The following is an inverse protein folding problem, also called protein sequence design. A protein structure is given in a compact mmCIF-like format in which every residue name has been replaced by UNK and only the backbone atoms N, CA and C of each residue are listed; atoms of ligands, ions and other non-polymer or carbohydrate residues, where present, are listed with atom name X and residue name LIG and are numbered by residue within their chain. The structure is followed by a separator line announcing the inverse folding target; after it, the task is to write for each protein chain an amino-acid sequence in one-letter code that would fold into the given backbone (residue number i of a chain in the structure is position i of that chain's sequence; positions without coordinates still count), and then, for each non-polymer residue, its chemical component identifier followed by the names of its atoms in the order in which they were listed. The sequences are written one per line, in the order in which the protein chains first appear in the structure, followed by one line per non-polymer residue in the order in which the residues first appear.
data_IF_558404224305
#
_entry.id   IF_558404224305
#
_cell.length_a   1.000
_cell.length_b   1.000
_cell.length_c   1.000
_cell.angle_alpha   90.00
_cell.angle_beta   90.00
_cell.angle_gamma   90.00
#
_symmetry.space_group_name_H-M   'P 1'
#
loop_
_entity.id
_entity.type
_entity.pdbx_description
1 polymer ?
#
# COMPACT_ATOMS: atom_id res chain seq x y z
N UNK A 1 -12.46 16.39 11.54
CA UNK A 1 -12.11 16.64 10.33
C UNK A 1 -12.54 15.95 9.39
N UNK A 2 -12.41 14.65 9.16
CA UNK A 2 -13.27 13.62 8.52
C UNK A 2 -14.57 13.47 8.43
N UNK A 3 -15.62 13.18 9.77
CA UNK A 3 -16.80 13.98 9.60
C UNK A 3 -17.10 15.30 9.08
N UNK A 4 -16.73 16.38 9.23
CA UNK A 4 -16.63 17.78 8.69
C UNK A 4 -16.64 17.72 7.59
N UNK A 5 -15.90 17.14 6.72
CA UNK A 5 -15.49 16.97 5.32
C UNK A 5 -16.60 16.22 4.49
N UNK A 6 -17.59 15.09 5.07
CA UNK A 6 -18.32 14.11 4.90
C UNK A 6 -19.68 15.16 4.82
N UNK A 7 -19.59 15.98 6.25
CA UNK A 7 -20.83 16.57 6.18
C UNK A 7 -20.86 17.72 4.74
N UNK A 8 -19.57 18.30 4.48
CA UNK A 8 -19.97 19.29 3.39
C UNK A 8 -20.10 18.58 1.94
N UNK A 9 -20.23 17.46 1.76
CA UNK A 9 -19.74 16.50 0.43
C UNK A 9 -18.66 16.61 -0.09
N UNK A 10 -17.55 17.05 0.41
CA UNK A 10 -16.06 17.48 0.59
C UNK A 10 -15.19 16.12 -0.03
N UNK A 11 -16.04 14.80 0.46
CA UNK A 11 -15.04 13.93 -0.04
C UNK A 11 -15.81 12.78 -1.03
N UNK A 12 -15.26 13.29 -2.47
CA UNK A 12 -15.61 12.59 -3.39
C UNK A 12 -15.00 11.31 -3.74
N UNK A 13 -15.61 9.85 -4.95
CA UNK A 13 -14.79 8.90 -4.93
C UNK A 13 -13.70 8.99 -5.97
N UNK A 14 -12.65 8.42 -5.63
CA UNK A 14 -11.50 8.35 -6.48
C UNK A 14 -11.75 7.41 -8.24
N UNK A 15 -12.88 6.78 -8.02
CA UNK A 15 -13.31 5.48 -9.36
C UNK A 15 -13.96 5.15 -8.66
N UNK A 16 -15.06 4.86 -10.16
CA UNK A 16 -16.07 4.30 -9.78
C UNK A 16 -17.31 4.48 -8.58
N UNK A 17 -17.36 5.84 -8.10
CA UNK A 17 -18.14 5.96 -7.00
C UNK A 17 -17.00 5.39 -5.80
N UNK A 18 -16.44 5.22 -5.82
CA UNK A 18 -15.29 4.47 -4.07
C UNK A 18 -14.17 5.41 -3.84
N UNK A 19 -14.26 5.36 -2.80
CA UNK A 19 -13.27 5.35 -2.00
C UNK A 19 -12.20 4.71 -1.43
N UNK A 20 -10.77 4.77 -1.68
CA UNK A 20 -9.87 3.92 -0.80
C UNK A 20 -9.05 4.49 -0.13
N UNK A 21 -8.63 3.22 1.39
CA UNK A 21 -8.08 3.32 2.16
C UNK A 21 -6.17 2.55 1.77
N UNK A 22 -5.57 3.28 2.24
CA UNK A 22 -4.34 3.20 1.22
C UNK A 22 -3.18 2.56 2.98
N UNK A 23 -2.66 1.57 3.07
CA UNK A 23 -2.08 1.50 4.52
C UNK A 23 -0.49 1.24 3.63
N UNK A 24 0.43 1.68 4.55
CA UNK A 24 1.88 1.77 4.07
C UNK A 24 2.70 1.60 5.60
N UNK A 25 4.00 1.29 5.65
CA UNK A 25 4.51 1.10 7.01
C UNK A 25 5.73 2.06 6.77
N UNK A 26 5.77 3.10 7.48
CA UNK A 26 6.90 3.96 7.94
C UNK A 26 7.68 4.18 8.69
N UNK A 27 9.27 4.17 8.52
CA UNK A 27 10.41 4.63 9.79
C UNK A 27 10.43 5.99 9.55
N UNK A 28 10.26 5.98 10.92
CA UNK A 28 9.75 7.85 11.76
C UNK A 28 11.64 8.22 12.00
N UNK A 29 12.00 7.23 12.31
CA UNK A 29 13.43 7.40 13.18
C UNK A 29 14.48 6.20 13.47
N UNK A 30 15.28 6.03 12.92
CA UNK A 30 16.61 5.01 13.46
C UNK A 30 17.50 5.63 13.61
N UNK A 31 18.38 5.43 15.19
CA UNK A 31 19.81 5.46 15.44
C UNK A 31 20.88 4.24 16.34
N UNK A 32 22.06 4.52 16.62
CA UNK A 32 22.43 3.38 16.58
C UNK A 32 22.96 3.91 18.35
N UNK A 33 22.39 4.64 19.22
CA UNK A 33 22.84 5.54 20.35
C UNK A 33 21.52 5.76 20.94
N UNK A 34 20.76 6.33 20.56
CA UNK A 34 19.84 6.68 21.31
C UNK A 34 18.19 5.52 21.60
N UNK A 35 17.94 5.42 22.21
CA UNK A 35 17.15 3.78 22.45
C UNK A 35 16.02 4.37 23.38
N UNK A 36 14.58 3.39 23.49
CA UNK A 36 13.92 3.52 24.40
C UNK A 36 13.19 1.84 24.63
N UNK A 37 12.22 2.10 25.41
CA UNK A 37 11.44 0.16 25.70
C UNK A 37 10.90 0.15 24.48
N UNK A 38 10.41 0.88 23.68
CA UNK A 38 9.55 0.78 22.39
C UNK A 38 9.91 0.78 21.21
N UNK A 39 11.80 0.76 21.15
CA UNK A 39 12.58 0.60 19.69
C UNK A 39 12.37 -0.70 19.27
N UNK A 40 12.21 -0.77 18.01
CA UNK A 40 12.40 -2.12 17.51
C UNK A 40 13.92 -1.98 17.54
N UNK A 41 14.57 -2.95 16.92
CA UNK A 41 16.08 -3.66 16.83
C UNK A 41 16.43 -4.23 15.70
N UNK A 42 17.48 -4.00 14.74
CA UNK A 42 18.50 -4.41 14.05
C UNK A 42 19.68 -4.28 14.02
N UNK A 43 20.34 -5.72 13.46
CA UNK A 43 21.68 -5.57 13.24
C UNK A 43 21.92 -5.06 11.50
N UNK A 44 22.99 -4.29 11.39
CA UNK A 44 23.51 -4.16 10.35
C UNK A 44 24.93 -4.10 10.17
N UNK A 45 24.74 -4.69 8.94
CA UNK A 45 26.25 -5.77 8.71
C UNK A 45 27.26 -4.33 7.68
N UNK A 46 27.96 -3.83 8.19
CA UNK A 46 28.67 -3.24 7.85
C UNK A 46 30.66 -3.59 7.46
N UNK A 47 31.10 -3.29 6.65
CA UNK A 47 32.46 -3.37 6.55
C UNK A 47 33.52 -2.96 7.77
N UNK A 48 32.97 -2.49 8.80
CA UNK A 48 33.10 -2.12 9.96
C UNK A 48 33.01 -3.27 11.26
N UNK A 49 32.41 -4.20 10.74
CA UNK A 49 31.35 -5.19 11.82
C UNK A 49 30.04 -4.91 12.01
N UNK A 50 29.58 -5.57 12.87
CA UNK A 50 28.25 -5.33 13.12
C UNK A 50 27.90 -4.48 13.90
N UNK A 51 26.68 -3.75 13.60
CA UNK A 51 26.26 -2.74 14.50
C UNK A 51 24.74 -2.48 14.61
N UNK A 52 24.22 -2.18 16.06
CA UNK A 52 22.87 -2.60 16.43
C UNK A 52 22.37 -1.20 16.36
N UNK A 53 21.33 -1.12 15.35
CA UNK A 53 20.45 -0.02 14.99
C UNK A 53 19.13 0.07 15.93
N UNK A 54 18.45 1.06 16.63
CA UNK A 54 17.00 1.24 17.02
C UNK A 54 16.50 1.85 16.31
N UNK A 55 15.17 1.54 16.13
CA UNK A 55 14.12 2.16 14.96
C UNK A 55 12.84 2.44 15.82
N UNK A 56 11.97 3.47 15.28
CA UNK A 56 10.97 3.47 14.99
C UNK A 56 9.57 3.04 13.74
N UNK A 57 8.76 2.24 13.84
CA UNK A 57 8.09 2.54 12.62
C UNK A 57 6.52 2.42 13.04
N UNK A 58 5.97 3.43 11.80
CA UNK A 58 4.55 3.31 11.89
C UNK A 58 3.53 2.46 10.86
N UNK A 59 2.66 2.13 11.29
CA UNK A 59 1.72 2.00 9.90
C UNK A 59 0.77 3.40 10.02
N UNK A 60 0.14 3.65 8.56
CA UNK A 60 -0.25 4.83 8.29
C UNK A 60 -1.42 4.15 7.59
N UNK A 61 -2.97 4.55 7.90
CA UNK A 61 -4.04 4.58 6.82
C UNK A 61 -4.80 5.98 6.68
N UNK A 62 -4.60 5.92 5.50
CA UNK A 62 -4.61 7.17 4.47
C UNK A 62 -6.11 7.11 3.61
N UNK A 63 -6.86 7.90 3.75
CA UNK A 63 -8.24 8.22 2.89
C UNK A 63 -7.75 9.16 1.45
N UNK A 64 -7.82 7.65 0.32
CA UNK A 64 -7.62 8.31 -0.53
C UNK A 64 -8.88 8.60 -1.64
N UNK A 65 -9.66 10.30 -1.60
CA UNK A 65 -10.56 10.73 -2.19
C UNK A 65 -9.77 11.62 -3.69
N UNK A 66 -10.71 11.70 -4.53
CA UNK A 66 -10.30 12.53 -5.75
C UNK A 66 -9.53 13.39 -5.25
N UNK A 67 -9.92 14.53 -4.09
CA UNK A 67 -9.31 15.84 -4.68
C UNK A 67 -8.40 16.03 -3.60
N UNK A 68 -7.30 14.50 -3.32
CA UNK A 68 -6.59 14.52 -2.10
C UNK A 68 -6.22 13.23 -1.21
N UNK A 69 -5.59 13.19 -0.34
CA UNK A 69 -5.13 12.15 0.49
C UNK A 69 -5.75 12.66 2.26
N UNK A 70 -5.88 11.88 3.18
CA UNK A 70 -6.22 12.40 4.31
C UNK A 70 -6.16 11.10 4.92
N UNK A 71 -5.05 11.46 6.25
CA UNK A 71 -4.69 10.57 7.49
C UNK A 71 -6.14 10.57 8.23
N UNK A 72 -6.24 9.67 8.73
CA UNK A 72 -7.57 8.25 9.55
C UNK A 72 -6.84 8.50 10.60
N UNK A 73 -6.01 7.66 10.79
CA UNK A 73 -5.16 7.30 11.90
C UNK A 73 -3.64 6.62 11.26
N UNK A 74 -2.77 6.36 12.53
CA UNK A 74 -1.83 5.74 12.36
C UNK A 74 -1.54 4.44 13.81
N UNK A 75 -0.47 3.66 13.59
CA UNK A 75 -0.31 2.54 14.72
C UNK A 75 1.07 2.54 14.74
N UNK A 76 1.52 2.40 15.84
CA UNK A 76 2.93 2.34 16.23
C UNK A 76 3.41 0.81 16.16
N UNK A 77 4.18 0.13 14.99
CA UNK A 77 4.74 -1.10 15.53
C UNK A 77 5.25 -1.41 16.80
N UNK A 78 5.36 -2.65 17.56
CA UNK A 78 5.68 -2.97 19.10
C UNK A 78 7.14 -3.76 18.56
N UNK A 79 8.05 -3.85 20.19
CA UNK A 79 9.22 -4.65 19.79
C UNK A 79 8.19 -5.93 19.82
N UNK A 80 9.19 -7.06 18.94
CA UNK A 80 8.72 -8.40 18.46
C UNK A 80 7.28 -8.83 17.86
N UNK A 81 6.81 -7.47 17.31
CA UNK A 81 5.59 -8.01 16.15
C UNK A 81 6.15 -7.60 15.06
N UNK A 82 5.75 -8.08 13.98
CA UNK A 82 5.20 -7.53 12.41
C UNK A 82 4.72 -6.42 12.44
N UNK A 83 5.04 -5.66 11.40
CA UNK A 83 4.21 -4.70 10.60
C UNK A 83 2.58 -4.99 10.44
N UNK A 84 2.60 -6.23 10.00
CA UNK A 84 0.96 -6.62 9.63
C UNK A 84 0.48 -6.41 10.92
N UNK A 85 1.33 -7.10 12.08
CA UNK A 85 0.45 -7.41 13.19
C UNK A 85 0.41 -5.68 13.77
N UNK A 86 0.80 -4.30 13.70
CA UNK A 86 0.07 -3.75 13.78
C UNK A 86 -0.84 -2.83 12.82
N UNK A 87 -0.83 -3.00 11.17
CA UNK A 87 -1.69 -3.13 10.50
C UNK A 87 -3.15 -3.49 10.73
N UNK A 88 -3.33 -4.62 11.14
CA UNK A 88 -3.99 -5.31 11.96
C UNK A 88 -5.38 -4.89 12.94
N UNK A 89 -4.54 -3.96 13.81
CA UNK A 89 -4.82 -3.40 14.46
C UNK A 89 -5.10 -2.03 14.54
N UNK A 90 -4.57 -1.69 13.82
CA UNK A 90 -5.15 -0.17 12.79
C UNK A 90 -6.29 -0.10 12.34
N UNK A 91 -6.28 -1.31 11.38
CA UNK A 91 -7.89 -1.54 10.14
C UNK A 91 -8.82 -1.54 11.07
N UNK A 92 -8.98 -2.35 12.51
CA UNK A 92 -9.60 -2.74 13.11
C UNK A 92 -10.19 -1.49 13.73
N UNK A 93 -9.66 -0.29 14.36
CA UNK A 93 -9.68 0.82 14.81
C UNK A 93 -10.63 1.58 13.72
N UNK A 94 -9.83 1.45 12.28
CA UNK A 94 -10.35 2.50 11.10
C UNK A 94 -11.77 2.07 11.16
N UNK A 95 -11.89 0.58 10.41
CA UNK A 95 -13.15 -0.04 10.48
C UNK A 95 -14.00 0.66 11.56
N UNK A 96 -13.80 0.18 12.28
CA UNK A 96 -15.12 1.10 13.83
C UNK A 96 -15.52 2.24 13.32
N UNK A 97 -14.18 3.09 13.75
CA UNK A 97 -14.31 4.77 14.13
C UNK A 97 -15.37 5.25 12.30
N UNK A 98 -14.43 4.14 10.95
CA UNK A 98 -14.60 4.96 9.74
C UNK A 98 -15.55 4.30 8.97
N UNK A 99 -16.62 3.41 9.55
CA UNK A 99 -16.93 2.28 8.55
C UNK A 99 -17.26 2.51 6.87
N UNK A 100 -17.91 3.67 6.77
CA UNK A 100 -18.45 4.10 5.38
C UNK A 100 -17.58 5.16 4.61
N UNK A 101 -16.40 5.35 5.22
CA UNK A 101 -15.25 6.22 4.53
C UNK A 101 -14.41 5.35 3.08
N UNK A 102 -14.27 4.26 2.62
CA UNK A 102 -13.77 3.56 2.15
C UNK A 102 -14.40 1.86 1.62
N UNK A 103 -14.28 1.81 0.38
CA UNK A 103 -15.06 0.19 0.06
C UNK A 103 -13.85 -0.58 -0.34
N UNK A 104 -12.18 -0.19 -0.43
CA UNK A 104 -11.06 -0.76 -0.83
C UNK A 104 -10.08 -0.52 -0.23
N UNK A 105 -9.00 -1.34 0.90
CA UNK A 105 -7.88 -1.40 1.34
C UNK A 105 -7.08 -1.22 0.41
N UNK A 106 -5.97 -0.40 0.06
CA UNK A 106 -4.36 -0.73 -1.08
C UNK A 106 -3.62 -0.94 0.01
N UNK A 107 -2.60 -2.19 -0.07
CA UNK A 107 -1.54 -2.21 0.68
C UNK A 107 -0.82 -3.31 -0.65
N UNK A 108 1.06 -3.16 -0.29
CA UNK A 108 1.99 -3.56 -0.58
C UNK A 108 1.97 -5.12 -0.49
N UNK A 109 2.84 -5.69 -1.14
CA UNK A 109 3.03 -7.45 -0.90
C UNK A 109 3.01 -8.01 0.38
N UNK A 110 3.68 -7.53 1.34
CA UNK A 110 3.75 -7.92 2.79
C UNK A 110 2.50 -8.25 3.14
N UNK A 111 1.70 -7.30 3.15
CA UNK A 111 -0.04 -7.46 3.26
C UNK A 111 -0.71 -8.51 2.70
N UNK A 112 -0.26 -9.18 1.96
CA UNK A 112 -0.64 -10.83 1.35
C UNK A 112 -0.80 -11.75 1.86
N UNK A 113 -1.59 -11.96 3.25
CA UNK A 113 -1.98 -12.77 4.17
C UNK A 113 -3.26 -13.14 4.69
N UNK A 114 -3.99 -14.38 4.42
CA UNK A 114 -5.23 -14.44 4.84
C UNK A 114 -5.96 -14.34 5.71
N UNK A 115 -5.43 -13.78 7.19
CA UNK A 115 -5.47 -13.06 8.50
C UNK A 115 -6.54 -11.63 8.28
N UNK A 116 -5.16 -10.95 7.12
CA UNK A 116 -5.15 -9.29 6.73
C UNK A 116 -6.39 -9.26 6.01
N UNK A 117 -6.60 -10.16 4.92
CA UNK A 117 -7.94 -9.94 3.47
C UNK A 117 -9.29 -10.62 4.41
N UNK A 118 -9.09 -11.62 5.42
CA UNK A 118 -10.59 -12.16 6.27
C UNK A 118 -10.73 -11.07 7.06
N UNK A 119 -10.22 -10.30 7.45
CA UNK A 119 -10.07 -9.30 8.45
C UNK A 119 -11.43 -7.86 7.71
N UNK A 120 -10.67 -7.57 6.57
CA UNK A 120 -11.27 -6.94 5.73
C UNK A 120 -13.06 -7.12 5.02
N UNK A 121 -12.94 -8.64 4.72
CA UNK A 121 -14.17 -9.22 4.11
C UNK A 121 -14.98 -9.30 4.91
N UNK A 122 -15.01 -9.63 6.52
CA UNK A 122 -15.84 -9.53 7.76
C UNK A 122 -16.64 -8.21 8.11
N UNK A 123 -15.40 -7.24 7.21
CA UNK A 123 -16.66 -5.80 7.63
C UNK A 123 -16.77 -5.47 5.77
N UNK A 124 -17.23 -6.06 4.73
CA UNK A 124 -17.52 -5.89 3.88
C UNK A 124 -16.74 -4.43 2.62
N UNK A 125 -15.43 -4.66 3.21
CA UNK A 125 -14.30 -4.05 2.60
C UNK A 125 -13.62 -4.95 1.16
N UNK A 126 -13.27 -4.72 0.05
CA UNK A 126 -12.42 -5.16 -0.53
C UNK A 126 -11.19 -4.89 -0.27
N UNK A 127 -10.05 -5.67 -0.47
CA UNK A 127 -8.51 -5.35 -0.82
C UNK A 127 -8.14 -5.96 -1.61
N UNK A 128 -7.56 -5.01 -2.12
CA UNK A 128 -5.89 -5.16 -3.06
C UNK A 128 -4.28 -4.68 -2.75
N UNK A 129 -3.35 -6.03 -3.08
CA UNK A 129 -2.54 -5.93 -2.83
C UNK A 129 -1.27 -6.23 -3.76
N UNK A 130 -0.09 -5.83 -3.87
CA UNK A 130 0.42 -6.28 -4.82
C UNK A 130 1.18 -8.00 -4.70
N UNK A 131 1.25 -8.78 -5.59
CA UNK A 131 1.53 -10.44 -5.62
C UNK A 131 2.87 -10.58 -6.42
N UNK A 132 3.65 -10.43 -5.19
CA UNK A 132 5.25 -10.00 -5.48
C UNK A 132 5.79 -11.53 -5.68
N UNK A 133 5.40 -12.78 -5.07
CA UNK A 133 6.36 -14.25 -4.59
C UNK A 133 5.83 -14.96 -5.39
N UNK A 134 6.29 -15.34 -6.63
CA UNK A 134 6.56 -16.22 -7.74
C UNK A 134 6.26 -17.44 -7.04
N UNK A 135 6.76 -17.84 -5.73
CA UNK A 135 6.63 -19.44 -5.14
C UNK A 135 5.43 -19.50 -4.43
N UNK A 136 4.53 -18.65 -4.67
CA UNK A 136 2.84 -18.44 -4.27
C UNK A 136 2.03 -19.28 -5.10
N UNK A 137 1.28 -20.56 -4.76
CA UNK A 137 1.04 -21.10 -5.33
C UNK A 137 -0.52 -20.50 -6.38
N UNK A 138 -0.91 -19.46 -5.86
CA UNK A 138 -1.75 -18.43 -6.30
C UNK A 138 -0.93 -17.72 -7.63
N UNK A 139 0.14 -16.90 -7.63
CA UNK A 139 0.84 -16.62 -8.55
C UNK A 139 1.41 -17.33 -10.09
N UNK A 140 1.45 -19.15 -9.31
CA UNK A 140 1.71 -19.46 -10.19
C UNK A 140 0.67 -20.11 -11.40
N UNK A 141 -0.33 -20.39 -10.85
CA UNK A 141 -1.52 -20.96 -11.18
C UNK A 141 -1.83 -19.30 -12.35
N UNK A 142 -1.32 -18.03 -11.71
CA UNK A 142 -2.29 -17.42 -12.58
C UNK A 142 -1.60 -16.78 -13.82
N UNK A 143 -0.03 -17.03 -13.22
CA UNK A 143 1.04 -17.05 -14.61
C UNK A 143 0.88 -18.05 -15.62
N UNK A 144 0.31 -19.20 -15.50
CA UNK A 144 0.04 -20.68 -16.22
C UNK A 144 -0.70 -20.55 -17.09
N UNK A 145 -2.02 -19.78 -16.48
CA UNK A 145 -3.34 -19.05 -17.10
C UNK A 145 -2.87 -17.72 -18.07
N UNK A 146 -2.29 -16.99 -17.32
CA UNK A 146 -1.86 -15.67 -18.23
C UNK A 146 -0.59 -15.73 -19.44
N UNK A 147 -0.46 -17.19 -19.80
CA UNK A 147 0.72 -17.47 -20.88
C UNK A 147 -0.38 -18.28 -21.84
N UNK A 148 -1.57 -18.73 -21.23
CA UNK A 148 -2.43 -19.08 -22.30
C UNK A 148 -3.59 -18.43 -23.14
N UNK A 149 -3.26 -17.42 -22.28
CA UNK A 149 -4.23 -16.01 -22.88
C UNK A 149 -3.30 -14.88 -23.36
N UNK A 150 -4.24 -14.16 -24.78
CA UNK A 150 -3.66 -13.15 -24.82
C UNK A 150 -4.24 -11.95 -23.89
N UNK A 151 -3.55 -11.37 -24.16
CA UNK A 151 -3.40 -9.62 -23.42
C UNK A 151 -4.45 -8.79 -23.84
N UNK A 152 -5.15 -7.89 -23.01
CA UNK A 152 -5.51 -6.77 -23.37
C UNK A 152 -4.86 -5.71 -23.67
N UNK A 153 -4.79 -5.09 -24.86
CA UNK A 153 -3.78 -4.20 -25.13
C UNK A 153 -4.28 -2.83 -24.90
N UNK A 154 -3.63 -1.85 -23.77
CA UNK A 154 -4.40 -0.50 -23.88
C UNK A 154 -3.18 0.62 -24.52
N UNK A 155 -3.07 1.63 -24.50
CA UNK A 155 -1.88 2.49 -24.81
C UNK A 155 -2.87 3.97 -24.72
N UNK A 156 -1.97 4.87 -23.42
CA UNK A 156 -1.89 6.14 -22.81
C UNK A 156 -0.61 6.78 -23.14
N UNK A 157 -0.81 7.90 -24.14
CA UNK A 157 0.31 8.16 -24.00
C UNK A 157 1.86 7.69 -24.39
N UNK A 158 2.67 7.78 -23.84
CA UNK A 158 4.08 7.27 -24.25
C UNK A 158 3.91 5.78 -23.87
N UNK A 159 3.09 5.27 -23.02
CA UNK A 159 2.98 4.18 -22.18
C UNK A 159 1.79 3.09 -22.73
N UNK A 160 2.69 1.72 -23.07
CA UNK A 160 1.80 0.72 -23.74
C UNK A 160 1.39 -0.22 -22.82
N UNK A 161 0.76 -0.56 -22.11
CA UNK A 161 0.47 -1.41 -21.08
C UNK A 161 -0.53 -2.78 -22.06
N UNK A 162 0.12 -3.74 -21.34
CA UNK A 162 -0.95 -5.33 -21.56
C UNK A 162 -1.24 -5.62 -20.46
N UNK A 163 -2.51 -5.92 -20.67
CA UNK A 163 -3.35 -6.42 -19.71
C UNK A 163 -3.99 -8.04 -19.39
N UNK A 164 -3.53 -8.49 -18.39
CA UNK A 164 -4.52 -9.82 -18.23
C UNK A 164 -4.88 -9.77 -16.70
N UNK A 165 -6.22 -10.45 -16.60
CA UNK A 165 -7.27 -10.25 -15.37
C UNK A 165 -8.58 -11.24 -15.66
N UNK A 166 -8.48 -12.26 -14.49
CA UNK A 166 -8.47 -13.21 -14.19
C UNK A 166 -9.39 -13.51 -12.93
N UNK A 167 -10.59 -14.17 -12.93
CA UNK A 167 -11.07 -14.33 -11.55
C UNK A 167 -11.18 -15.82 -11.23
N UNK A 168 -11.80 -15.91 -9.87
CA UNK A 168 -11.81 -17.81 -9.68
C UNK A 168 -10.86 -18.61 -8.89
N UNK A 169 -9.68 -17.65 -8.98
CA UNK A 169 -8.49 -18.28 -8.01
C UNK A 169 -8.72 -18.93 -6.83
N UNK A 170 -8.88 -20.47 -6.89
CA UNK A 170 -8.83 -20.60 -4.86
C UNK A 170 -7.48 -21.22 -4.92
N UNK A 171 -6.48 -21.45 -5.51
CA UNK A 171 -5.31 -21.90 -5.06
C UNK A 171 -4.61 -21.08 -3.99
N UNK A 172 -5.06 -20.04 -3.22
CA UNK A 172 -4.69 -19.51 -1.83
C UNK A 172 -5.96 -20.10 -1.24
N UNK A 173 -5.58 -21.38 -0.67
CA UNK A 173 -6.51 -22.43 -0.25
C UNK A 173 -6.40 -21.52 1.10
N UNK A 174 -5.80 -20.62 2.44
CA UNK A 174 -6.12 -20.64 3.91
C UNK A 174 -6.92 -19.04 3.64
N UNK A 175 -7.26 -18.83 2.67
CA UNK A 175 -7.97 -17.45 2.42
C UNK A 175 -9.34 -17.86 2.35
N UNK A 176 -9.80 -19.38 1.95
CA UNK A 176 -11.23 -19.75 1.98
C UNK A 176 -12.54 -19.21 1.32
N UNK A 177 -11.71 -18.39 -0.21
CA UNK A 177 -12.23 -17.81 -0.99
C UNK A 177 -11.70 -17.78 -2.27
N UNK A 178 -12.20 -17.74 -3.52
CA UNK A 178 -11.92 -17.28 -4.24
C UNK A 178 -11.49 -15.94 -4.43
N UNK A 179 -10.81 -15.47 -5.50
CA UNK A 179 -9.74 -13.97 -5.79
C UNK A 179 -9.21 -14.11 -7.13
N UNK A 180 -9.30 -12.57 -7.52
CA UNK A 180 -8.83 -11.91 -9.24
C UNK A 180 -7.56 -11.37 -8.20
N UNK A 181 -6.67 -12.14 -9.73
CA UNK A 181 -5.62 -11.48 -10.05
C UNK A 181 -5.74 -10.58 -11.24
N UNK A 182 -4.74 -9.81 -11.05
CA UNK A 182 -4.76 -8.57 -12.17
C UNK A 182 -3.36 -8.30 -12.88
N UNK A 183 -2.70 -8.48 -13.87
CA UNK A 183 -1.39 -8.37 -14.15
C UNK A 183 -1.33 -7.23 -15.34
N UNK A 184 -0.30 -6.29 -15.06
CA UNK A 184 0.10 -4.99 -16.08
C UNK A 184 1.62 -5.27 -16.61
N UNK A 185 1.77 -5.27 -17.68
CA UNK A 185 3.30 -5.09 -18.37
C UNK A 185 3.51 -3.77 -19.19
N UNK A 186 4.01 -3.39 -18.52
CA UNK A 186 3.84 -1.83 -19.21
C UNK A 186 5.42 -1.56 -19.26
N UNK A 187 5.51 -0.85 -21.04
CA UNK A 187 6.43 -0.65 -21.54
C UNK A 187 6.29 0.96 -21.85
N UNK A 188 7.16 1.79 -21.24
CA UNK A 188 7.21 3.12 -21.50
C UNK A 188 8.36 3.69 -22.23
N UNK A 189 8.18 4.68 -23.32
CA UNK A 189 9.53 4.74 -24.06
C UNK A 189 10.09 6.61 -23.19
N UNK A 190 11.30 6.45 -22.51
CA UNK A 190 12.05 7.36 -21.80
C UNK A 190 13.34 7.72 -22.80
N UNK A 191 13.21 9.20 -22.49
CA UNK A 191 14.42 9.87 -23.20
C UNK A 191 15.44 10.38 -22.66
N UNK A 192 16.34 9.49 -22.83
CA UNK A 192 17.68 9.13 -21.94
C UNK A 192 18.49 11.26 -22.06
N UNK A 193 18.05 11.38 -20.90
CA UNK A 193 18.73 13.23 -20.75
C UNK A 193 21.01 13.29 -21.39
N UNK A 194 20.94 12.53 -21.23
CA UNK A 194 22.54 12.20 -21.54
C UNK A 194 23.07 11.77 -22.55
N UNK A 195 21.98 10.68 -22.90
CA UNK A 195 21.98 10.01 -24.78
C UNK A 195 21.75 11.13 -25.50
N UNK A 196 20.31 11.37 -25.18
CA UNK A 196 19.60 11.79 -26.24
C UNK A 196 18.40 10.70 -26.84
N UNK A 197 18.65 9.39 -26.66
CA UNK A 197 18.18 8.68 -27.13
C UNK A 197 17.15 8.06 -26.34
N UNK A 198 16.19 7.43 -27.40
CA UNK A 198 14.82 7.06 -26.66
C UNK A 198 15.11 5.78 -26.10
N UNK A 199 14.70 5.37 -25.11
CA UNK A 199 15.17 4.02 -24.34
C UNK A 199 13.61 3.13 -23.80
N UNK A 200 13.68 1.69 -24.36
CA UNK A 200 12.38 1.34 -23.76
C UNK A 200 12.28 1.11 -22.53
N UNK A 201 11.47 1.06 -21.29
CA UNK A 201 11.49 0.89 -19.82
C UNK A 201 9.87 -0.64 -19.88
N UNK A 202 10.40 -1.53 -19.88
CA UNK A 202 9.40 -2.44 -19.24
C UNK A 202 8.90 -3.01 -17.59
N UNK A 203 7.92 -2.29 -17.43
CA UNK A 203 7.80 -2.88 -16.38
C UNK A 203 7.28 -3.65 -15.63
N UNK A 204 6.86 -4.93 -14.49
CA UNK A 204 5.54 -5.80 -14.91
C UNK A 204 4.96 -5.58 -13.18
N UNK A 205 3.91 -5.36 -13.35
CA UNK A 205 3.00 -5.42 -11.96
C UNK A 205 1.31 -6.84 -11.70
N UNK A 206 1.95 -7.07 -10.78
CA UNK A 206 0.84 -8.39 -10.43
C UNK A 206 0.04 -8.24 -9.46
N UNK A 207 -1.45 -7.77 -9.31
CA UNK A 207 -2.47 -7.43 -8.40
C UNK A 207 -2.81 -9.13 -7.72
N UNK A 208 -3.64 -8.75 -6.53
CA UNK A 208 -4.16 -9.87 -6.24
C UNK A 208 -5.43 -8.79 -5.67
N UNK A 209 -6.65 -9.38 -5.68
CA UNK A 209 -8.02 -8.69 -4.84
C UNK A 209 -9.19 -9.46 -4.56
N UNK A 210 -10.19 -8.98 -4.32
CA UNK A 210 -11.11 -9.75 -3.77
C UNK A 210 -12.60 -9.10 -4.61
N UNK A 211 -11.66 -8.22 -4.95
CA UNK A 211 -13.23 -7.08 -5.56
C UNK A 211 -13.35 -7.65 -7.37
N UNK A 212 -14.63 -7.76 -7.73
CA UNK A 212 -14.78 -8.51 -8.94
C UNK A 212 -15.11 -7.63 -10.08
N UNK A 213 -14.80 -8.33 -11.13
CA UNK A 213 -14.86 -7.55 -12.09
C UNK A 213 -15.68 -6.45 -12.53
N UNK A 214 -16.97 -7.02 -11.83
CA UNK A 214 -18.42 -6.29 -11.94
C UNK A 214 -18.49 -5.08 -10.99
N UNK A 215 -17.61 -5.30 -9.73
CA UNK A 215 -17.51 -3.81 -8.91
C UNK A 215 -16.35 -2.98 -9.26
N UNK A 216 -15.23 -3.60 -9.93
CA UNK A 216 -14.29 -2.69 -10.15
C UNK A 216 -13.48 -3.10 -11.72
N UNK A 217 -13.64 -2.31 -12.79
CA UNK A 217 -12.83 -2.43 -13.71
C UNK A 217 -11.01 -3.37 -13.87
N UNK A 218 -11.24 -3.55 -14.77
CA UNK A 218 -9.48 -3.57 -14.86
C UNK A 218 -8.53 -2.35 -14.83
N UNK A 219 -8.69 -1.41 -15.32
CA UNK A 219 -8.34 0.04 -15.32
C UNK A 219 -8.59 0.32 -14.16
N UNK A 220 -9.53 0.50 -13.20
CA UNK A 220 -9.76 1.10 -12.12
C UNK A 220 -8.49 0.35 -10.91
N UNK A 221 -8.28 -1.04 -11.38
CA UNK A 221 -7.25 -2.21 -10.57
C UNK A 221 -5.99 -1.72 -10.74
N UNK A 222 -5.82 -1.40 -11.87
CA UNK A 222 -4.16 -0.65 -12.50
C UNK A 222 -4.13 0.54 -11.25
N UNK A 223 -5.45 1.35 -11.71
CA UNK A 223 -4.62 2.87 -11.53
C UNK A 223 -4.90 2.78 -10.07
N UNK A 224 -5.76 2.03 -8.92
CA UNK A 224 -5.60 2.26 -7.78
C UNK A 224 -4.34 1.37 -7.23
N UNK A 225 -3.60 0.30 -7.80
CA UNK A 225 -2.37 0.02 -7.51
C UNK A 225 -1.36 0.74 -7.42
N UNK A 226 -1.30 1.70 -8.93
CA UNK A 226 -0.34 2.34 -8.84
C UNK A 226 -0.73 3.69 -7.98
N UNK A 227 -2.27 4.07 -7.88
CA UNK A 227 -1.86 4.91 -6.94
C UNK A 227 -1.61 4.76 -5.08
N UNK A 228 -1.06 3.52 -4.86
CA UNK A 228 -0.47 3.20 -3.48
C UNK A 228 0.32 4.07 -3.44
N UNK A 229 1.49 4.51 -4.51
CA UNK A 229 2.59 5.13 -4.56
C UNK A 229 2.88 6.98 -3.88
N UNK A 230 1.31 6.95 -4.37
CA UNK A 230 0.61 8.26 -4.16
C UNK A 230 0.99 8.73 -2.61
N UNK A 231 0.80 8.04 -1.61
CA UNK A 231 1.19 8.14 -0.17
C UNK A 231 3.13 8.12 0.17
N UNK A 232 3.89 7.41 -0.46
CA UNK A 232 4.90 7.83 -0.33
C UNK A 232 5.80 8.90 -1.07
N UNK A 233 5.11 9.22 -2.30
CA UNK A 233 5.52 10.12 -3.05
C UNK A 233 4.83 11.97 -2.92
N UNK A 234 3.87 12.00 -2.57
CA UNK A 234 3.37 12.94 -2.12
C UNK A 234 3.28 13.47 -0.85
N UNK A 235 2.61 12.57 0.47
CA UNK A 235 2.66 13.00 1.97
C UNK A 235 3.89 12.51 2.17
N UNK A 236 4.28 11.28 2.40
CA UNK A 236 5.71 10.91 3.17
C UNK A 236 6.53 12.08 2.39
N UNK A 237 6.87 12.37 1.11
CA UNK A 237 8.23 12.94 0.72
C UNK A 237 7.52 14.97 1.46
N UNK A 238 6.45 15.02 1.04
CA UNK A 238 5.81 16.54 1.32
C UNK A 238 6.20 16.61 2.89
N UNK A 239 5.49 15.72 3.96
CA UNK A 239 5.91 15.99 5.57
C UNK A 239 7.21 15.55 6.11
N UNK A 240 8.40 14.90 5.04
CA UNK A 240 9.71 15.10 5.34
C UNK A 240 10.32 16.11 5.16
N UNK A 241 10.31 16.60 3.54
CA UNK A 241 10.73 17.91 3.37
C UNK A 241 10.27 18.81 3.99
N UNK A 242 9.13 19.17 4.09
CA UNK A 242 8.65 20.35 4.51
C UNK A 242 8.15 20.76 5.78
N UNK A 243 7.92 19.64 6.67
CA UNK A 243 7.40 19.35 7.62
C UNK A 243 8.82 19.01 8.74
N UNK A 244 9.61 18.60 8.44
CA UNK A 244 10.74 17.57 9.29
C UNK A 244 9.72 17.02 10.09
N UNK A 245 9.25 15.47 9.31
CA UNK A 245 8.43 14.80 10.10
C UNK A 245 9.60 13.77 10.82
N UNK A 246 10.54 13.42 10.06
CA UNK A 246 11.38 12.71 10.50
C UNK A 246 12.10 13.15 11.68
N UNK A 247 12.28 14.68 12.29
CA UNK A 247 12.80 14.70 12.89
C UNK A 247 12.39 14.54 14.22
N UNK A 248 12.72 13.79 15.32
CA UNK A 248 13.04 13.25 16.44
C UNK A 248 13.20 14.63 17.71
N UNK A 249 11.85 15.26 18.04
CA UNK A 249 12.50 16.00 18.82
C UNK A 249 12.38 15.91 19.98
N UNK A 250 11.55 14.79 20.45
CA UNK A 250 11.81 13.63 21.39
C UNK A 250 11.94 12.25 21.52
N UNK A 251 12.59 11.86 21.66
CA UNK A 251 12.89 10.35 21.63
C UNK A 251 12.03 9.45 23.28
N UNK A 252 10.59 9.80 22.86
CA UNK A 252 9.69 8.97 23.66
C UNK A 252 8.33 8.90 22.81
N UNK A 253 7.98 7.11 22.88
CA UNK A 253 7.19 7.06 21.64
C UNK A 253 5.83 7.30 21.84
N UNK A 254 4.86 8.14 22.82
CA UNK A 254 3.89 8.85 22.74
C UNK A 254 4.55 10.43 22.26
N UNK A 255 5.10 11.18 22.25
CA UNK A 255 5.54 12.33 21.81
C UNK A 255 5.95 12.18 20.35
N UNK A 256 6.73 11.00 19.81
CA UNK A 256 6.78 10.76 18.40
C UNK A 256 5.76 10.65 17.54
N UNK A 257 5.03 9.75 18.22
CA UNK A 257 3.40 9.71 17.35
C UNK A 257 2.15 10.65 17.73
N UNK A 258 2.96 12.08 18.76
CA UNK A 258 2.23 13.52 18.75
C UNK A 258 2.32 13.85 17.97
N UNK A 259 3.90 13.81 17.29
CA UNK A 259 4.20 15.03 16.43
C UNK A 259 4.00 14.65 15.04
N UNK A 260 3.85 13.39 14.85
CA UNK A 260 3.43 12.69 13.54
C UNK A 260 2.60 13.18 13.21
N UNK A 261 1.05 12.52 14.52
CA UNK A 261 -0.33 13.88 14.52
C UNK A 261 -0.31 15.20 13.90
N UNK A 262 0.94 15.70 14.47
CA UNK A 262 0.45 17.58 14.43
C UNK A 262 1.12 17.53 12.96
N UNK A 263 2.00 16.85 13.06
CA UNK A 263 2.60 17.59 11.25
C UNK A 263 1.69 16.87 10.03
N UNK A 264 0.99 16.12 9.85
CA UNK A 264 -0.31 15.49 9.14
C UNK A 264 -1.54 16.43 9.44
#
# INVERSE_FOLDING_TARGET
LYHQLRRNNSLHAVTHGLCALILDGHEAHASERQRCPACLTRTLHTSHGDRRQYYHRHVTAVLWHRDGLLLLDLEAQRPGEDEVAAAVRLVRRVLTQFPRAFEVIIADGLYTQAPFFQLALRHGKDVLTVLKDDRRDLWQDADGLFRAMGPRVHEMGPTRSQWWDLEGFTSWASLGRSVRVVRSLETTTVRRQLTKQDDHVTTEWVWVTTASQAHLSTAAIVALGHGRWRIENQELNELVTYWHADHVYKHHPIAMVAFWLLTM
#
